data_IF_646177224575
#
_entry.id   IF_646177224575
#
_cell.length_a   1.000
_cell.length_b   1.000
_cell.length_c   1.000
_cell.angle_alpha   90.00
_cell.angle_beta   90.00
_cell.angle_gamma   90.00
#
_symmetry.space_group_name_H-M   'P 1'
#
loop_
_entity.id
_entity.type
_entity.pdbx_description
1 polymer ?
#
# COMPACT_ATOMS: atom_id res chain seq x y z
N UNK A 1 -25.92 -0.58 0.81
CA UNK A 1 -24.96 -0.57 1.66
C UNK A 1 -24.42 -2.10 2.44
N UNK A 2 -25.42 -2.98 3.03
CA UNK A 2 -24.43 -4.39 3.25
C UNK A 2 -24.04 -5.16 2.43
N UNK A 3 -24.04 -5.09 0.85
CA UNK A 3 -23.43 -6.09 -0.22
C UNK A 3 -21.73 -5.53 -0.20
N UNK A 4 -21.83 -4.71 -0.18
CA UNK A 4 -19.95 -3.70 -0.21
C UNK A 4 -19.60 -4.17 0.99
N UNK A 5 -20.44 -4.20 2.35
CA UNK A 5 -19.25 -4.65 3.60
C UNK A 5 -19.88 -5.69 3.36
N UNK A 6 -20.54 -6.82 3.49
CA UNK A 6 -19.70 -8.38 2.77
C UNK A 6 -19.17 -8.75 1.96
N UNK A 7 -18.88 -7.78 0.71
CA UNK A 7 -17.57 -8.12 -0.09
C UNK A 7 -16.20 -7.98 0.92
N UNK A 8 -16.26 -6.92 1.55
CA UNK A 8 -15.16 -6.42 2.20
C UNK A 8 -14.79 -7.42 3.32
N UNK A 9 -15.62 -7.73 4.02
CA UNK A 9 -15.62 -8.93 5.16
C UNK A 9 -15.21 -10.32 4.34
N UNK A 10 -15.73 -10.90 3.54
CA UNK A 10 -15.26 -11.70 2.73
C UNK A 10 -13.76 -11.96 1.67
N UNK A 11 -13.27 -10.81 1.71
CA UNK A 11 -11.77 -10.41 1.69
C UNK A 11 -11.13 -10.89 2.62
N UNK A 12 -11.29 -10.00 3.46
CA UNK A 12 -10.55 -10.09 4.86
C UNK A 12 -10.65 -11.95 4.90
N UNK A 13 -11.66 -12.42 5.25
CA UNK A 13 -11.79 -14.18 5.83
C UNK A 13 -10.78 -14.60 4.89
N UNK A 14 -10.91 -14.64 3.29
CA UNK A 14 -10.51 -15.19 2.39
C UNK A 14 -9.21 -14.79 2.88
N UNK A 15 -8.63 -13.63 2.53
CA UNK A 15 -6.95 -13.42 3.02
C UNK A 15 -6.63 -13.89 4.52
N UNK A 16 -7.43 -13.99 5.62
CA UNK A 16 -7.23 -14.50 6.76
C UNK A 16 -7.41 -16.15 6.86
N UNK A 17 -7.23 -16.51 5.87
CA UNK A 17 -7.36 -18.40 5.58
C UNK A 17 -6.27 -18.95 6.07
N UNK A 18 -6.05 -19.20 7.24
CA UNK A 18 -4.25 -19.82 7.71
C UNK A 18 -3.71 -20.78 6.66
N UNK A 19 -2.10 -20.03 6.73
CA UNK A 19 -1.62 -20.74 6.28
C UNK A 19 -0.26 -21.38 7.63
N UNK A 20 -0.59 -22.64 7.52
CA UNK A 20 0.23 -23.18 8.57
C UNK A 20 1.59 -22.79 8.36
N UNK A 21 2.23 -21.84 8.95
CA UNK A 21 4.11 -21.58 9.13
C UNK A 21 4.49 -22.74 9.78
N UNK A 22 5.74 -23.91 9.27
CA UNK A 22 5.99 -24.59 10.13
C UNK A 22 7.26 -23.92 10.45
N UNK A 23 7.83 -24.15 12.23
CA UNK A 23 8.36 -23.50 12.49
C UNK A 23 10.06 -23.40 11.94
N UNK A 24 10.53 -22.19 11.74
CA UNK A 24 11.97 -22.29 11.11
C UNK A 24 12.02 -20.65 9.95
N UNK A 25 10.97 -20.29 9.45
CA UNK A 25 10.63 -19.14 8.58
C UNK A 25 10.41 -17.99 9.38
N UNK A 26 11.30 -17.32 9.83
CA UNK A 26 11.67 -16.20 10.38
C UNK A 26 12.14 -14.85 9.48
N UNK A 27 12.82 -15.08 8.21
CA UNK A 27 13.51 -14.15 7.71
C UNK A 27 12.42 -13.63 5.92
N UNK A 28 12.14 -12.50 6.09
CA UNK A 28 11.48 -11.70 4.71
C UNK A 28 12.72 -11.88 3.84
N UNK A 29 12.39 -12.87 2.73
CA UNK A 29 12.94 -12.52 1.12
C UNK A 29 13.54 -11.11 0.69
N UNK A 30 14.67 -10.72 1.21
CA UNK A 30 14.95 -9.44 0.61
C UNK A 30 14.56 -9.56 -1.04
N UNK A 31 14.76 -10.24 -1.46
CA UNK A 31 15.08 -10.93 -2.94
C UNK A 31 14.24 -10.67 -3.54
N UNK A 32 12.64 -11.45 -2.97
CA UNK A 32 11.45 -11.64 -3.31
C UNK A 32 10.69 -10.90 -3.55
N UNK A 33 10.72 -9.75 -2.62
CA UNK A 33 10.48 -8.28 -3.05
C UNK A 33 11.24 -7.62 -4.19
N UNK A 34 12.36 -7.42 -4.61
CA UNK A 34 13.06 -6.74 -5.59
C UNK A 34 12.56 -7.80 -6.91
N UNK A 35 12.11 -9.10 -7.03
CA UNK A 35 12.21 -9.89 -8.05
C UNK A 35 10.54 -9.66 -8.25
N UNK A 36 9.99 -9.06 -7.55
CA UNK A 36 8.67 -9.06 -7.72
C UNK A 36 8.71 -7.95 -8.08
N UNK A 37 9.12 -6.54 -7.65
CA UNK A 37 9.15 -4.98 -8.41
C UNK A 37 9.88 -5.66 -9.69
N UNK A 38 11.12 -6.61 -10.09
CA UNK A 38 11.52 -6.94 -11.55
C UNK A 38 10.34 -7.22 -12.21
N UNK A 39 9.17 -8.44 -11.84
CA UNK A 39 8.71 -8.76 -12.44
C UNK A 39 7.30 -7.99 -13.33
N UNK A 40 6.88 -6.98 -12.36
CA UNK A 40 6.14 -6.23 -12.50
C UNK A 40 6.63 -5.47 -13.94
N UNK A 41 8.18 -5.16 -14.09
CA UNK A 41 8.68 -4.40 -14.83
C UNK A 41 9.10 -5.22 -16.55
N UNK A 42 8.91 -6.60 -16.00
CA UNK A 42 9.38 -7.45 -17.10
C UNK A 42 7.80 -7.98 -17.82
N UNK A 43 7.13 -7.25 -17.94
CA UNK A 43 5.42 -8.05 -18.64
C UNK A 43 5.51 -9.27 -18.08
N UNK A 44 5.69 -10.07 -16.97
CA UNK A 44 4.92 -11.19 -16.19
C UNK A 44 3.56 -11.00 -16.23
N UNK A 45 2.79 -11.56 -17.15
CA UNK A 45 1.06 -11.73 -17.63
C UNK A 45 0.08 -10.88 -16.32
N UNK A 46 0.49 -10.13 -16.13
CA UNK A 46 -0.79 -9.35 -14.79
C UNK A 46 -1.59 -8.85 -15.58
N UNK A 47 -3.12 -9.50 -15.03
CA UNK A 47 -4.22 -8.69 -15.75
C UNK A 47 -4.50 -7.50 -14.30
N UNK A 48 -4.02 -6.25 -14.99
CA UNK A 48 -4.52 -5.06 -13.91
C UNK A 48 -5.87 -4.40 -14.49
N UNK A 49 -7.35 -4.34 -13.06
CA UNK A 49 -7.91 -3.73 -13.63
C UNK A 49 -8.40 -3.05 -12.74
N UNK A 50 -9.27 -1.74 -13.08
CA UNK A 50 -9.80 -0.95 -12.28
C UNK A 50 -11.04 -0.83 -12.43
N UNK A 51 -12.09 -0.87 -11.69
CA UNK A 51 -14.03 -0.66 -11.26
C UNK A 51 -14.47 0.12 -10.91
N UNK A 52 -14.97 1.09 -11.10
CA UNK A 52 -16.06 2.17 -10.15
C UNK A 52 -17.14 1.06 -9.33
N UNK A 53 -17.36 1.37 -8.29
CA UNK A 53 -17.49 0.12 -7.59
C UNK A 53 -18.45 1.58 -5.85
N UNK A 54 -19.75 1.89 -6.19
CA UNK A 54 -20.39 2.52 -5.43
C UNK A 54 -19.74 4.21 -5.33
N UNK A 55 -18.94 4.46 -4.15
CA UNK A 55 -18.77 5.62 -4.08
C UNK A 55 -17.35 6.01 -3.93
N UNK A 56 -17.01 5.20 -4.34
CA UNK A 56 -15.08 4.39 -4.73
C UNK A 56 -14.85 3.53 -5.98
N UNK A 57 -13.42 3.02 -5.80
CA UNK A 57 -12.80 2.35 -7.08
C UNK A 57 -12.29 1.39 -6.21
N UNK A 58 -12.70 0.20 -6.84
CA UNK A 58 -12.13 -1.74 -6.79
C UNK A 58 -11.18 -1.89 -7.79
N UNK A 59 -9.76 -1.84 -7.55
CA UNK A 59 -8.82 -1.64 -8.52
C UNK A 59 -8.05 -3.27 -7.82
N UNK A 60 -7.47 -4.07 -8.92
CA UNK A 60 -6.64 -5.33 -8.68
C UNK A 60 -5.74 -5.89 -9.84
N UNK A 61 -4.98 -6.42 -9.27
CA UNK A 61 -3.42 -7.08 -10.41
C UNK A 61 -3.87 -8.27 -9.73
N UNK A 62 -3.90 -9.30 -10.95
CA UNK A 62 -3.80 -11.00 -10.88
C UNK A 62 -2.78 -11.25 -11.68
N UNK A 63 -1.33 -12.08 -11.58
CA UNK A 63 -0.12 -12.48 -12.51
C UNK A 63 0.04 -13.99 -12.05
N UNK A 64 1.08 -14.11 -12.69
CA UNK A 64 1.96 -15.60 -12.33
C UNK A 64 2.99 -15.17 -13.09
N UNK A 65 4.52 -15.65 -12.02
CA UNK A 65 5.61 -15.77 -12.66
C UNK A 65 6.11 -17.75 -12.66
N UNK A 66 7.27 -17.79 -13.65
CA UNK A 66 7.73 -19.19 -13.99
C UNK A 66 7.55 -20.19 -12.30
N UNK A 67 7.50 -19.44 -11.34
CA UNK A 67 7.56 -19.96 -9.77
C UNK A 67 6.50 -19.60 -8.57
N UNK A 68 5.87 -18.71 -9.17
CA UNK A 68 4.72 -18.44 -8.22
C UNK A 68 3.38 -17.51 -9.03
N UNK A 69 2.78 -17.22 -8.07
CA UNK A 69 1.05 -16.86 -8.69
C UNK A 69 0.71 -15.54 -7.37
N UNK A 70 0.58 -14.49 -8.00
CA UNK A 70 0.38 -13.29 -7.05
C UNK A 70 -0.89 -12.64 -7.54
N UNK A 71 -1.58 -11.84 -6.60
CA UNK A 71 -2.63 -11.63 -6.51
C UNK A 71 -2.71 -9.77 -5.74
N UNK A 72 -3.06 -9.00 -5.48
CA UNK A 72 -3.32 -7.74 -5.30
C UNK A 72 -4.91 -7.18 -5.44
N UNK A 73 -5.59 -6.69 -4.41
CA UNK A 73 -6.68 -5.91 -4.77
C UNK A 73 -6.84 -5.36 -3.47
N UNK A 74 -7.71 -4.20 -3.75
CA UNK A 74 -8.29 -3.05 -2.61
C UNK A 74 -9.34 -2.17 -3.34
N UNK A 75 -9.77 -1.76 -2.47
CA UNK A 75 -11.29 -0.71 -2.14
C UNK A 75 -10.45 1.11 -2.26
N UNK A 76 -10.59 2.17 -3.08
CA UNK A 76 -10.28 3.68 -2.60
C UNK A 76 -11.24 4.19 -2.99
N UNK A 77 -11.90 5.14 -2.34
CA UNK A 77 -12.63 6.38 -2.01
C UNK A 77 -12.32 7.48 -1.53
N UNK A 78 -12.48 8.69 -2.14
CA UNK A 78 -12.74 9.70 -1.82
C UNK A 78 -13.54 10.00 -0.79
N UNK A 79 -13.00 10.20 0.41
CA UNK A 79 -13.58 10.82 1.96
C UNK A 79 -14.23 12.38 1.65
N UNK A 80 -13.22 13.22 0.82
CA UNK A 80 -13.56 14.36 0.83
C UNK A 80 -12.96 15.08 -0.26
N UNK A 81 -13.75 16.07 -0.71
CA UNK A 81 -12.19 16.84 -1.69
C UNK A 81 -13.05 18.16 -1.60
N UNK A 82 -12.68 18.97 -1.16
CA UNK A 82 -13.36 20.33 -0.82
C UNK A 82 -12.01 21.18 -0.74
N UNK A 83 -12.27 22.79 0.04
CA UNK A 83 -11.62 23.57 0.21
C UNK A 83 -11.01 23.53 1.28
N UNK A 84 -10.89 22.36 2.01
CA UNK A 84 -9.91 21.66 3.38
C UNK A 84 -8.92 20.69 2.55
N UNK A 85 -8.63 20.39 1.30
CA UNK A 85 -7.96 20.10 0.91
C UNK A 85 -9.02 18.52 0.20
N UNK A 86 -7.93 17.33 -0.39
CA UNK A 86 -8.41 16.18 -0.57
C UNK A 86 -8.26 14.79 0.29
N UNK A 87 -8.81 14.16 0.72
CA UNK A 87 -9.04 12.92 1.79
C UNK A 87 -8.89 12.07 0.74
N UNK A 88 -8.42 10.84 0.30
CA UNK A 88 -8.76 9.39 0.48
C UNK A 88 -8.45 8.55 0.76
N UNK A 89 -9.24 7.55 1.18
CA UNK A 89 -8.94 6.22 1.93
C UNK A 89 -8.87 5.37 1.03
N UNK A 90 -8.31 4.20 1.55
CA UNK A 90 -8.04 2.85 0.74
C UNK A 90 -7.58 1.58 1.85
N UNK A 91 -8.40 0.71 1.66
CA UNK A 91 -8.04 -0.79 2.04
C UNK A 91 -7.72 -1.61 1.05
N UNK A 92 -6.19 -2.18 0.80
CA UNK A 92 -5.79 -3.56 0.24
C UNK A 92 -4.95 -4.48 0.76
N UNK A 93 -5.44 -5.55 -0.14
CA UNK A 93 -4.55 -7.17 0.38
C UNK A 93 -3.98 -7.23 -1.11
N UNK A 94 -2.81 -7.87 -0.65
CA UNK A 94 -2.23 -8.89 -1.43
C UNK A 94 -1.33 -10.58 -0.90
N UNK A 95 -1.36 -11.05 -2.15
CA UNK A 95 -1.37 -12.78 -1.43
C UNK A 95 -0.18 -13.32 -2.83
N UNK A 96 0.95 -13.91 -2.39
CA UNK A 96 1.53 -14.80 -2.82
C UNK A 96 1.80 -16.25 -2.93
N UNK A 97 1.38 -16.82 -3.61
CA UNK A 97 1.17 -17.94 -3.38
C UNK A 97 3.05 -18.95 -4.26
N UNK A 98 3.87 -19.27 -4.20
CA UNK A 98 5.49 -19.52 -4.41
C UNK A 98 6.14 -20.62 -4.24
N UNK A 99 6.81 -21.01 -5.02
CA UNK A 99 7.09 -22.82 -4.63
C UNK A 99 8.63 -22.55 -3.22
N UNK A 100 8.90 -21.41 -2.54
CA UNK A 100 9.67 -20.83 -1.20
C UNK A 100 9.30 -20.42 -0.85
N UNK A 101 7.28 -20.57 -0.21
CA UNK A 101 6.54 -19.74 0.72
C UNK A 101 5.39 -18.74 -0.19
N UNK A 102 4.68 -18.78 0.88
CA UNK A 102 3.21 -18.00 1.01
C UNK A 102 3.47 -16.78 1.90
N UNK A 103 2.99 -15.68 0.90
CA UNK A 103 2.84 -14.61 1.49
C UNK A 103 1.28 -13.80 1.40
N UNK A 104 0.95 -13.32 2.41
CA UNK A 104 -0.09 -12.60 2.45
C UNK A 104 -0.04 -10.81 2.91
N UNK A 105 -0.21 -10.19 2.57
CA UNK A 105 -0.04 -9.03 3.35
C UNK A 105 -1.40 -8.20 3.24
N UNK A 106 -2.11 -7.39 4.45
CA UNK A 106 -3.06 -6.30 4.08
C UNK A 106 -3.12 -5.15 4.92
N UNK A 107 -3.86 -4.09 4.53
CA UNK A 107 -3.53 -2.68 4.94
C UNK A 107 -4.43 -2.03 4.45
N UNK A 108 -4.55 -0.53 5.25
CA UNK A 108 -5.23 0.42 4.74
C UNK A 108 -4.55 1.27 4.74
N UNK A 109 -4.72 2.62 4.26
CA UNK A 109 -3.68 3.98 3.75
C UNK A 109 -5.18 5.24 3.93
N UNK A 110 -4.54 6.40 4.38
CA UNK A 110 -5.16 7.52 4.17
C UNK A 110 -4.25 8.14 3.29
N UNK A 111 -4.43 9.03 2.19
CA UNK A 111 -3.91 10.33 2.00
C UNK A 111 -4.70 11.57 1.77
N UNK A 112 -3.82 12.75 2.37
CA UNK A 112 -4.34 14.03 2.42
C UNK A 112 -3.63 14.73 1.84
N UNK A 113 -4.12 16.00 1.37
CA UNK A 113 -3.43 16.60 0.45
C UNK A 113 -3.97 17.81 0.04
N UNK A 114 -3.30 19.31 0.47
CA UNK A 114 -3.70 20.07 -0.27
C UNK A 114 -2.78 21.07 -0.43
N UNK A 115 -2.86 22.39 -1.15
CA UNK A 115 -1.81 23.12 -1.67
C UNK A 115 -0.57 23.47 -1.46
N UNK A 116 -0.91 23.42 0.10
CA UNK A 116 0.56 23.82 1.07
C UNK A 116 1.06 22.63 1.60
N UNK A 117 0.54 21.32 1.90
CA UNK A 117 1.17 19.92 3.10
C UNK A 117 0.45 18.79 2.14
N UNK A 118 1.12 17.69 2.65
CA UNK A 118 0.78 16.51 2.41
C UNK A 118 1.08 15.90 3.16
N UNK A 119 0.06 14.44 3.85
CA UNK A 119 -0.22 13.75 4.99
C UNK A 119 -0.85 12.47 4.46
N UNK A 120 0.23 11.67 5.10
CA UNK A 120 -0.24 10.26 4.59
C UNK A 120 -0.08 9.18 5.57
N UNK A 121 -1.03 8.02 6.36
CA UNK A 121 -0.85 7.33 6.71
C UNK A 121 -1.36 6.11 6.13
N UNK A 122 -0.41 4.41 6.29
CA UNK A 122 -0.11 3.54 6.08
C UNK A 122 -0.32 2.21 7.29
N UNK A 123 -1.29 1.47 7.54
CA UNK A 123 -1.17 0.46 8.30
C UNK A 123 -1.19 -0.59 7.68
N UNK A 124 -0.26 -1.67 7.70
CA UNK A 124 -0.55 -3.05 7.43
C UNK A 124 -0.11 -4.48 8.15
N UNK A 125 -0.85 -5.32 7.67
CA UNK A 125 0.14 -6.89 8.35
C UNK A 125 0.14 -7.54 7.16
N UNK A 126 1.81 -8.52 7.92
CA UNK A 126 1.55 -9.74 7.12
C UNK A 126 1.07 -10.77 7.65
N UNK A 127 1.07 -11.59 7.43
CA UNK A 127 0.16 -12.92 8.17
C UNK A 127 1.04 -13.68 8.23
N UNK A 128 1.56 -14.35 9.35
CA UNK A 128 2.44 -15.14 9.72
C UNK A 128 3.92 -14.38 10.07
N UNK A 129 4.02 -12.57 9.34
CA UNK A 129 4.74 -11.82 9.57
C UNK A 129 4.75 -10.50 10.48
N UNK A 130 5.61 -9.11 10.27
CA UNK A 130 5.00 -8.28 11.13
C UNK A 130 3.69 -7.51 10.46
N UNK A 131 3.79 -6.46 11.83
CA UNK A 131 2.39 -5.51 11.17
C UNK A 131 3.38 -4.32 11.68
N UNK A 132 2.75 -2.93 10.29
CA UNK A 132 3.81 -1.73 10.81
C UNK A 132 2.55 -0.94 10.06
N UNK A 133 3.36 0.24 10.59
CA UNK A 133 2.94 2.05 10.12
C UNK A 133 4.20 2.81 9.79
N UNK A 134 3.32 3.42 8.32
CA UNK A 134 4.41 4.65 7.76
C UNK A 134 3.46 5.57 7.79
N UNK A 135 3.91 6.68 8.87
CA UNK A 135 3.51 8.26 8.42
C UNK A 135 4.61 9.23 7.91
N UNK A 136 3.61 9.66 6.64
CA UNK A 136 4.68 10.78 6.13
C UNK A 136 3.74 11.84 6.13
N UNK A 137 4.67 13.49 6.32
CA UNK A 137 3.92 14.20 5.91
C UNK A 137 5.41 15.58 6.02
N UNK A 138 4.74 16.76 4.83
CA UNK A 138 5.23 17.34 4.14
C UNK A 138 4.51 18.33 3.58
N UNK A 139 4.96 19.65 4.22
CA UNK A 139 5.03 20.89 4.01
C UNK A 139 5.19 21.54 2.72
N UNK A 140 4.61 21.66 1.54
CA UNK A 140 4.79 22.59 0.42
C UNK A 140 4.59 23.92 0.31
N UNK A 141 5.96 24.32 0.02
CA UNK A 141 5.83 26.07 -0.52
C UNK A 141 6.05 26.24 -1.68
N UNK A 142 5.18 27.19 -2.71
CA UNK A 142 5.26 27.54 -3.82
C UNK A 142 6.09 28.74 -3.88
N UNK A 143 7.18 28.78 -4.70
CA UNK A 143 8.17 29.42 -4.42
C UNK A 143 7.67 30.35 -6.11
N UNK A 144 7.08 30.09 -7.25
CA UNK A 144 6.50 30.42 -8.08
C UNK A 144 5.77 29.96 -8.86
N UNK A 145 5.12 30.26 -9.57
CA UNK A 145 3.86 29.55 -10.42
C UNK A 145 4.17 27.92 -10.93
N UNK A 146 5.45 27.61 -11.22
CA UNK A 146 5.87 26.18 -11.36
C UNK A 146 6.74 25.43 -10.80
N UNK A 147 7.22 25.79 -9.60
CA UNK A 147 8.61 25.82 -8.57
C UNK A 147 7.81 25.65 -7.35
N UNK A 148 7.71 24.28 -6.66
CA UNK A 148 7.84 24.34 -5.16
C UNK A 148 8.76 23.65 -4.54
N UNK A 149 9.16 24.86 -2.89
CA UNK A 149 9.76 23.44 -2.07
C UNK A 149 8.79 22.48 -1.13
N UNK A 150 9.23 21.18 -1.33
CA UNK A 150 8.77 20.14 -0.71
C UNK A 150 9.81 19.65 0.67
N UNK A 151 9.38 19.87 1.94
CA UNK A 151 10.02 19.75 2.59
C UNK A 151 9.05 18.69 3.96
N UNK A 152 9.66 17.18 4.41
CA UNK A 152 8.62 16.93 5.55
C UNK A 152 9.37 15.84 5.94
N UNK A 153 8.94 14.82 6.89
CA UNK A 153 9.99 13.82 7.06
C UNK A 153 8.58 12.14 6.81
N UNK A 154 9.19 11.16 7.32
CA UNK A 154 8.60 10.09 7.52
C UNK A 154 9.26 9.23 8.74
N UNK A 155 8.02 8.71 9.44
CA UNK A 155 8.03 7.64 10.25
C UNK A 155 7.75 6.48 10.25
N UNK A 156 8.42 5.61 9.91
CA UNK A 156 7.98 4.23 9.65
C UNK A 156 8.33 3.43 10.97
N UNK A 157 7.35 2.61 11.61
CA UNK A 157 7.28 1.71 12.65
C UNK A 157 6.91 0.30 12.69
N UNK A 158 7.62 -1.12 12.68
CA UNK A 158 6.99 -2.10 12.71
C UNK A 158 6.59 -2.24 14.24
N UNK A 159 5.05 -2.88 14.01
CA UNK A 159 4.63 -2.91 15.55
C UNK A 159 5.64 -4.91 16.21
N UNK A 160 6.09 -4.28 17.10
CA UNK A 160 6.74 -5.53 17.91
C UNK A 160 8.10 -4.85 18.59
N UNK A 161 9.47 -5.02 18.30
CA UNK A 161 10.12 -5.15 19.02
C UNK A 161 11.27 -3.77 18.18
N UNK A 162 10.66 -3.48 17.10
CA UNK A 162 11.71 -2.91 16.04
C UNK A 162 11.97 -1.08 16.43
N UNK A 163 12.60 -0.79 16.81
CA UNK A 163 13.28 0.55 16.66
C UNK A 163 12.42 1.62 15.33
N UNK A 164 11.68 2.62 15.60
CA UNK A 164 11.04 3.44 14.88
C UNK A 164 12.50 4.08 13.70
N UNK A 165 12.23 3.84 12.26
CA UNK A 165 12.84 4.44 11.55
C UNK A 165 12.00 5.58 11.32
N UNK A 166 13.16 7.33 11.29
CA UNK A 166 12.75 8.63 11.16
C UNK A 166 13.72 8.72 10.09
N UNK A 167 12.94 9.50 8.98
CA UNK A 167 13.39 10.03 7.95
C UNK A 167 13.10 11.33 7.76
N UNK A 168 14.04 12.14 7.25
CA UNK A 168 13.83 13.98 6.89
C UNK A 168 14.10 13.80 5.29
N UNK A 169 13.13 14.60 4.54
CA UNK A 169 13.19 14.77 3.06
C UNK A 169 13.23 16.33 2.85
N UNK A 170 13.66 16.89 2.08
CA UNK A 170 13.44 18.17 1.19
C UNK A 170 13.84 18.11 -0.37
N UNK A 171 13.37 18.60 -1.04
CA UNK A 171 13.22 18.43 -2.63
C UNK A 171 12.66 20.07 -3.49
N UNK A 172 13.39 20.05 -3.93
CA UNK A 172 12.14 21.28 -4.94
C UNK A 172 12.28 20.35 -6.23
N UNK A 173 10.46 20.62 -6.72
CA UNK A 173 9.74 20.32 -7.63
C UNK A 173 10.04 21.39 -8.68
N UNK A 174 9.95 21.07 -9.65
CA UNK A 174 9.83 21.78 -11.08
C UNK A 174 8.67 21.69 -12.21
N UNK A 175 7.92 22.28 -12.82
CA UNK A 175 6.90 21.70 -13.54
C UNK A 175 7.83 22.21 -14.49
N UNK A 176 7.66 21.86 -16.17
CA UNK A 176 8.19 22.29 -17.09
C UNK A 176 7.28 22.28 -18.04
#
# INVERSE_FOLDING_TARGET
MQSTFICFVALIVYVSAQVYLLPGYKEKDEEFYRRMAMAQARGSMGRTWETNAGRGKVFGTLGSTDTSIFGRAGYKQDIFNDHRGHLEGQGYGSRVLGATGDSSVFGGKLNWANDNARATVDVHKEVGGTSGMTVTGDGVWKLDKNTRLVAGGNLEQNFGHDKPVVGLEAKIEHDF
#
